data_IF_684924455962
#
_entry.id   IF_684924455962
#
_cell.length_a   1.000
_cell.length_b   1.000
_cell.length_c   1.000
_cell.angle_alpha   90.00
_cell.angle_beta   90.00
_cell.angle_gamma   90.00
#
_symmetry.space_group_name_H-M   'P 1'
#
loop_
_entity.id
_entity.type
_entity.pdbx_description
1 polymer ?
#
# COMPACT_ATOMS: atom_id res chain seq x y z
N UNK A 1 82.94 26.67 5.53
CA UNK A 1 82.11 25.70 5.79
C UNK A 1 81.28 25.72 6.89
N UNK A 2 79.91 25.54 7.25
CA UNK A 2 79.12 25.59 8.03
C UNK A 2 77.64 25.68 7.91
N UNK A 3 77.26 24.06 8.03
CA UNK A 3 75.53 23.81 8.01
C UNK A 3 75.17 24.56 9.04
N UNK A 4 73.67 25.05 8.57
CA UNK A 4 72.74 24.99 9.40
C UNK A 4 71.30 24.50 9.49
N UNK A 5 70.90 23.86 9.96
CA UNK A 5 69.75 22.88 10.36
C UNK A 5 68.43 23.60 10.17
N UNK A 6 67.14 23.27 9.16
CA UNK A 6 65.75 23.74 9.67
C UNK A 6 65.29 22.59 10.98
N UNK A 7 64.42 23.36 11.27
CA UNK A 7 63.21 23.22 12.20
C UNK A 7 61.80 22.75 11.72
N UNK A 8 61.18 21.64 11.79
CA UNK A 8 60.35 21.44 11.71
C UNK A 8 59.06 21.63 12.71
N UNK A 9 57.97 22.39 12.26
CA UNK A 9 57.24 22.60 12.75
C UNK A 9 55.67 22.05 12.23
N UNK A 10 55.76 20.89 13.40
CA UNK A 10 54.27 20.40 13.90
C UNK A 10 52.94 20.93 13.96
N UNK A 11 52.06 21.58 13.55
CA UNK A 11 50.64 21.92 13.62
C UNK A 11 49.81 20.96 13.85
N UNK A 12 49.23 20.85 15.20
CA UNK A 12 48.43 20.11 15.78
C UNK A 12 46.96 20.11 15.02
N UNK A 13 46.31 20.24 14.43
CA UNK A 13 44.76 20.25 13.86
C UNK A 13 43.88 19.72 14.96
N UNK A 14 43.24 20.53 15.65
CA UNK A 14 41.84 20.10 16.51
C UNK A 14 40.89 19.52 15.57
N UNK A 15 40.32 18.23 14.96
CA UNK A 15 39.01 18.23 13.94
C UNK A 15 37.63 18.04 15.47
N UNK A 16 37.25 19.42 15.00
CA UNK A 16 36.28 19.21 15.88
C UNK A 16 34.93 18.06 15.47
N UNK A 17 34.67 16.86 15.65
CA UNK A 17 34.12 15.94 15.16
C UNK A 17 32.51 16.35 15.76
N UNK A 18 31.53 16.85 14.97
CA UNK A 18 29.86 16.90 15.23
C UNK A 18 29.56 15.72 14.82
N UNK A 19 29.15 14.73 15.48
CA UNK A 19 28.47 14.20 15.49
C UNK A 19 26.92 14.76 15.33
N UNK A 20 26.61 14.27 14.17
CA UNK A 20 25.30 14.51 13.74
C UNK A 20 24.66 12.79 13.33
N UNK A 21 24.19 12.79 14.83
CA UNK A 21 23.00 12.03 15.03
C UNK A 21 22.38 12.05 14.32
N UNK A 22 22.00 11.47 12.66
CA UNK A 22 21.08 11.14 12.31
C UNK A 22 20.06 10.25 13.00
N UNK A 23 19.56 10.86 13.90
CA UNK A 23 18.10 9.44 14.09
C UNK A 23 17.07 9.34 13.17
N UNK A 24 17.42 7.72 12.25
CA UNK A 24 16.86 6.84 11.15
C UNK A 24 15.35 7.51 11.46
N UNK A 25 15.39 8.11 10.27
CA UNK A 25 14.45 8.02 9.78
C UNK A 25 13.24 6.58 9.26
N UNK A 26 12.12 6.28 10.74
CA UNK A 26 12.04 5.06 10.60
C UNK A 26 11.09 4.67 9.35
N UNK A 27 11.23 5.63 8.54
CA UNK A 27 10.31 5.25 7.26
C UNK A 27 10.29 3.52 6.73
N UNK A 28 9.83 2.69 7.55
CA UNK A 28 10.00 1.45 6.28
C UNK A 28 8.40 0.98 6.45
N UNK A 29 8.30 0.14 5.42
CA UNK A 29 6.67 -0.52 5.32
C UNK A 29 6.74 -1.38 5.72
N UNK A 30 5.43 -1.34 6.38
CA UNK A 30 4.66 -2.33 7.55
C UNK A 30 3.97 -3.30 6.40
N UNK A 31 4.22 -4.60 6.73
CA UNK A 31 3.30 -5.54 5.84
C UNK A 31 2.25 -6.00 6.70
N UNK A 32 1.05 -6.07 5.76
CA UNK A 32 -0.34 -6.59 6.67
C UNK A 32 -0.78 -7.65 5.53
N UNK A 33 -0.98 -8.78 6.28
CA UNK A 33 -1.28 -10.34 5.95
C UNK A 33 -2.61 -10.75 5.96
N UNK A 34 -3.59 -10.06 7.35
CA UNK A 34 -4.68 -10.00 7.33
C UNK A 34 -5.17 -11.17 8.51
N UNK A 35 -3.79 -11.94 9.05
CA UNK A 35 -3.16 -12.98 10.16
C UNK A 35 -3.89 -12.59 11.40
N UNK A 36 -2.96 -11.05 11.59
CA UNK A 36 -3.06 -10.20 12.79
C UNK A 36 -3.36 -8.73 12.84
N UNK A 37 -3.76 -8.55 13.40
CA UNK A 37 -4.68 -7.06 13.83
C UNK A 37 -3.11 -6.12 13.65
N UNK A 38 -3.01 -5.23 12.99
CA UNK A 38 -2.11 -3.95 12.95
C UNK A 38 -2.37 -3.23 14.09
N UNK A 39 -1.75 -2.82 14.96
CA UNK A 39 -1.95 -1.88 16.16
C UNK A 39 -0.70 -0.84 16.29
N UNK A 40 0.23 -1.01 15.33
CA UNK A 40 0.82 0.56 15.44
C UNK A 40 1.11 0.87 14.43
N UNK A 41 1.13 2.73 14.27
CA UNK A 41 1.32 3.51 12.99
C UNK A 41 2.25 3.22 11.86
N UNK A 42 1.58 3.54 10.80
CA UNK A 42 2.41 3.16 9.76
C UNK A 42 2.40 4.53 8.28
N UNK A 43 3.32 4.93 8.14
CA UNK A 43 3.36 5.65 6.83
C UNK A 43 3.44 5.24 5.66
N UNK A 44 3.31 3.42 5.57
CA UNK A 44 3.27 3.04 4.21
C UNK A 44 3.20 1.78 5.00
N UNK A 45 1.91 0.69 4.21
CA UNK A 45 1.76 -0.59 4.22
C UNK A 45 1.56 -1.47 3.00
N UNK A 46 1.98 -2.24 3.20
CA UNK A 46 2.11 -3.24 2.32
C UNK A 46 0.96 -4.13 2.22
N UNK A 47 0.09 -4.67 1.36
CA UNK A 47 -0.94 -5.55 1.95
C UNK A 47 -0.46 -6.64 0.67
N UNK A 48 -0.91 -7.91 1.37
CA UNK A 48 -0.82 -8.86 0.40
C UNK A 48 -1.72 -10.33 1.09
N UNK A 49 -2.06 -11.25 0.30
CA UNK A 49 -2.83 -12.32 1.09
C UNK A 49 -1.30 -13.09 1.19
N UNK A 50 -1.77 -14.20 2.57
CA UNK A 50 -0.94 -14.77 3.21
C UNK A 50 -0.42 -16.09 2.00
N UNK A 51 0.78 -16.39 1.80
CA UNK A 51 1.48 -17.56 1.38
C UNK A 51 0.56 -18.77 1.40
N UNK A 52 0.26 -19.37 2.70
CA UNK A 52 -0.68 -20.21 2.91
C UNK A 52 -1.57 -20.67 2.47
N UNK A 53 -2.52 -19.16 2.23
CA UNK A 53 -3.86 -19.13 2.18
C UNK A 53 -3.98 -19.10 0.35
N UNK A 54 -2.89 -18.48 -0.01
CA UNK A 54 -2.62 -18.82 -1.91
C UNK A 54 -2.64 -20.46 -1.96
N UNK A 55 -1.28 -21.06 -1.00
CA UNK A 55 -1.52 -22.34 -1.20
C UNK A 55 -2.36 -23.14 -1.18
N UNK A 56 -3.16 -22.80 -0.19
CA UNK A 56 -4.50 -23.97 -0.20
C UNK A 56 -5.99 -23.33 -1.01
N UNK A 57 -6.11 -22.02 -1.04
CA UNK A 57 -6.79 -21.36 -2.38
C UNK A 57 -6.58 -21.50 -3.83
N UNK A 58 -6.75 -22.92 -4.82
CA UNK A 58 -6.33 -22.86 -6.28
C UNK A 58 -7.10 -21.85 -6.95
N UNK A 59 -8.21 -21.70 -6.57
CA UNK A 59 -9.24 -20.52 -6.92
C UNK A 59 -8.62 -19.51 -7.29
N UNK A 60 -8.39 -19.13 -5.76
CA UNK A 60 -8.12 -17.63 -6.23
C UNK A 60 -6.86 -17.18 -6.75
N UNK A 61 -5.66 -18.81 -6.52
CA UNK A 61 -4.17 -18.37 -6.77
C UNK A 61 -4.22 -18.09 -8.70
N UNK A 62 -5.17 -18.75 -9.27
CA UNK A 62 -5.53 -18.87 -10.05
C UNK A 62 -6.07 -17.79 -11.10
N UNK A 63 -6.97 -17.07 -10.83
CA UNK A 63 -7.51 -15.48 -10.81
C UNK A 63 -7.52 -14.41 -10.36
N UNK A 64 -6.64 -13.99 -8.94
CA UNK A 64 -5.75 -13.26 -9.07
C UNK A 64 -5.44 -11.98 -9.28
N UNK A 65 -5.52 -10.95 -9.16
CA UNK A 65 -5.07 -9.66 -9.85
C UNK A 65 -3.46 -9.28 -9.34
N UNK A 66 -3.37 -8.80 -8.03
CA UNK A 66 -2.54 -8.03 -7.42
C UNK A 66 -1.81 -9.11 -6.68
N UNK A 67 -0.52 -9.12 -6.78
CA UNK A 67 0.51 -9.58 -5.77
C UNK A 67 0.37 -8.73 -4.71
N UNK A 68 0.44 -7.69 -4.62
CA UNK A 68 0.53 -6.68 -3.61
C UNK A 68 -0.22 -5.36 -3.67
N UNK A 69 -1.00 -4.61 -3.25
CA UNK A 69 -1.39 -3.35 -2.96
C UNK A 69 -0.54 -2.59 -1.79
N UNK A 70 0.68 -1.47 -2.42
CA UNK A 70 1.17 -0.92 -1.19
C UNK A 70 0.52 0.60 -0.90
N UNK A 71 -0.15 0.88 0.41
CA UNK A 71 -0.19 2.24 0.61
C UNK A 71 0.22 3.07 1.51
N UNK A 72 0.28 4.14 0.77
CA UNK A 72 1.27 5.31 1.42
C UNK A 72 1.14 6.59 1.38
N UNK A 73 1.05 7.26 3.12
CA UNK A 73 0.91 8.55 3.22
C UNK A 73 1.50 9.52 2.23
N UNK A 74 1.37 10.13 1.18
CA UNK A 74 1.85 11.53 0.69
C UNK A 74 1.27 12.81 0.84
N UNK A 75 1.93 13.52 0.38
CA UNK A 75 1.43 15.21 0.56
C UNK A 75 0.32 15.36 -0.60
N UNK A 76 -0.63 16.23 -0.23
CA UNK A 76 -2.02 17.07 -0.82
C UNK A 76 -1.63 17.60 -1.84
N UNK A 77 -1.76 17.96 -2.21
CA UNK A 77 -2.48 19.09 -3.35
C UNK A 77 -3.17 20.33 -2.58
N UNK A 78 -4.17 19.48 -2.04
CA UNK A 78 -5.10 20.49 -1.08
C UNK A 78 -4.33 20.73 0.86
N UNK A 79 -4.45 21.84 0.92
CA UNK A 79 -3.66 21.60 2.04
C UNK A 79 -4.22 21.27 3.78
N UNK A 80 -5.80 21.22 3.35
CA UNK A 80 -6.60 20.78 3.87
C UNK A 80 -7.29 19.49 3.87
N UNK A 81 -6.57 18.79 3.21
CA UNK A 81 -6.88 17.02 2.77
C UNK A 81 -5.69 16.78 2.80
N UNK A 82 -5.62 15.37 3.55
CA UNK A 82 -4.65 14.49 3.27
C UNK A 82 -4.71 13.75 1.79
N UNK A 83 -3.44 12.92 1.80
CA UNK A 83 -3.88 11.78 0.20
C UNK A 83 -3.38 10.62 0.53
N UNK A 84 -3.84 9.62 0.06
CA UNK A 84 -3.49 8.37 0.26
C UNK A 84 -2.64 8.02 -1.27
N UNK A 85 -1.36 7.39 -1.42
CA UNK A 85 -0.71 6.64 -2.74
C UNK A 85 -0.99 5.43 -2.45
N UNK A 86 -1.01 4.52 -3.45
CA UNK A 86 -1.55 3.43 -3.85
C UNK A 86 -0.02 3.05 -4.95
N UNK A 87 0.39 1.75 -4.92
CA UNK A 87 1.03 1.20 -5.49
C UNK A 87 0.68 -0.24 -5.64
N UNK A 88 0.60 -0.46 -6.80
CA UNK A 88 -0.11 -1.92 -7.29
C UNK A 88 1.14 -2.79 -7.86
N UNK A 89 1.28 -4.11 -7.25
CA UNK A 89 2.19 -5.22 -7.87
C UNK A 89 1.10 -6.23 -8.53
N UNK A 90 1.40 -6.16 -9.47
CA UNK A 90 0.40 -7.13 -10.52
C UNK A 90 1.14 -8.70 -10.50
N UNK A 91 0.23 -9.95 -10.12
CA UNK A 91 0.58 -11.46 -11.23
C UNK A 91 0.80 -11.21 -12.37
N UNK A 92 1.78 -12.34 -12.83
CA UNK A 92 1.80 -12.48 -14.62
C UNK A 92 0.31 -12.51 -15.13
N UNK A 93 0.35 -11.75 -15.80
CA UNK A 93 -1.16 -11.64 -16.65
C UNK A 93 -2.04 -11.11 -15.61
N UNK A 94 -1.99 -10.23 -14.80
CA UNK A 94 -2.99 -10.44 -13.72
C UNK A 94 -3.86 -8.94 -14.62
N UNK A 95 -2.95 -7.60 -14.33
CA UNK A 95 -3.41 -6.59 -15.22
C UNK A 95 -4.06 -6.86 -16.54
N UNK A 96 -3.65 -7.89 -17.16
CA UNK A 96 -4.68 -7.68 -18.69
C UNK A 96 -5.99 -8.89 -18.27
N UNK A 97 -5.84 -9.38 -17.27
CA UNK A 97 -6.83 -10.43 -17.27
C UNK A 97 -8.10 -9.33 -16.66
N UNK A 98 -7.72 -8.41 -15.08
CA UNK A 98 -8.42 -7.57 -14.82
C UNK A 98 -9.32 -6.94 -16.11
N UNK A 99 -8.70 -6.00 -16.81
CA UNK A 99 -8.47 -4.84 -18.48
C UNK A 99 -10.11 -5.73 -19.43
N UNK A 100 -9.61 -7.38 -19.15
CA UNK A 100 -10.79 -7.85 -20.65
C UNK A 100 -11.57 -8.00 -19.61
N UNK A 101 -11.98 -8.09 -18.39
CA UNK A 101 -12.78 -8.32 -17.28
C UNK A 101 -13.70 -7.15 -17.18
N UNK A 102 -13.07 -6.21 -16.83
CA UNK A 102 -13.98 -5.15 -17.43
C UNK A 102 -14.48 -4.22 -18.66
N UNK A 103 -13.66 -5.09 -19.76
CA UNK A 103 -14.34 -4.51 -21.63
C UNK A 103 -15.77 -5.52 -21.14
N UNK A 104 -15.15 -6.78 -20.64
CA UNK A 104 -16.80 -7.93 -20.98
C UNK A 104 -17.97 -7.25 -20.09
N UNK A 105 -17.71 -6.89 -18.92
CA UNK A 105 -18.71 -6.30 -17.92
C UNK A 105 -19.18 -5.31 -17.87
N UNK A 106 -18.27 -4.09 -18.84
CA UNK A 106 -18.15 -2.54 -18.07
C UNK A 106 -19.14 -2.06 -18.69
N UNK A 107 -19.86 -0.91 -18.53
CA UNK A 107 -20.93 -0.38 -18.66
C UNK A 107 -20.04 0.81 -20.22
N UNK A 108 -20.58 0.41 -21.53
CA UNK A 108 -20.26 0.97 -22.80
C UNK A 108 -20.23 2.34 -22.55
N UNK A 109 -20.76 3.17 -22.07
CA UNK A 109 -20.85 4.60 -21.34
C UNK A 109 -19.71 5.50 -21.08
N UNK A 110 -18.72 4.26 -20.09
CA UNK A 110 -17.61 4.77 -19.34
C UNK A 110 -16.57 4.35 -20.68
N UNK A 111 -15.08 5.13 -19.75
CA UNK A 111 -13.73 5.08 -20.22
C UNK A 111 -12.99 3.88 -19.62
N UNK A 112 -12.17 3.22 -20.09
CA UNK A 112 -11.52 2.39 -19.68
C UNK A 112 -10.30 2.83 -18.33
N UNK A 113 -10.20 4.21 -18.27
CA UNK A 113 -10.05 4.95 -17.28
C UNK A 113 -10.43 4.89 -15.99
N UNK A 114 -11.79 5.03 -16.88
CA UNK A 114 -12.64 5.22 -15.61
C UNK A 114 -13.12 4.26 -14.91
N UNK A 115 -13.13 3.27 -15.56
CA UNK A 115 -13.55 2.05 -15.41
C UNK A 115 -12.02 0.86 -14.12
N UNK A 116 -11.44 1.00 -14.85
CA UNK A 116 -9.58 1.55 -13.90
C UNK A 116 -9.52 1.97 -12.61
N UNK A 117 -9.69 3.54 -12.70
CA UNK A 117 -10.14 4.10 -11.37
C UNK A 117 -11.08 3.29 -10.22
N UNK A 118 -12.51 3.04 -10.61
CA UNK A 118 -13.76 2.25 -9.70
C UNK A 118 -12.62 0.79 -9.57
N UNK A 119 -11.87 0.44 -10.27
CA UNK A 119 -11.63 -1.07 -9.73
C UNK A 119 -10.47 -0.95 -8.78
N UNK A 120 -9.67 -0.07 -9.11
CA UNK A 120 -8.46 -0.26 -8.44
C UNK A 120 -8.52 0.19 -6.95
N UNK A 121 -9.53 1.20 -7.13
CA UNK A 121 -9.39 2.55 -5.74
C UNK A 121 -10.92 2.75 -5.36
N UNK A 122 -11.79 2.48 -6.29
CA UNK A 122 -13.35 2.63 -5.74
C UNK A 122 -13.79 3.99 -5.84
N UNK A 123 -12.68 4.53 -6.48
CA UNK A 123 -13.42 6.09 -6.85
C UNK A 123 -13.52 6.73 -8.26
N UNK A 124 -14.06 7.83 -8.62
CA UNK A 124 -14.40 8.11 -10.04
C UNK A 124 -12.98 8.78 -9.95
N UNK A 125 -12.52 8.71 -11.85
CA UNK A 125 -11.65 9.04 -11.92
C UNK A 125 -11.50 10.67 -12.11
N UNK A 126 -12.26 11.20 -11.75
CA UNK A 126 -11.95 12.70 -11.55
C UNK A 126 -11.80 13.16 -10.01
N UNK A 127 -11.94 11.98 -9.43
CA UNK A 127 -11.81 12.39 -8.27
C UNK A 127 -10.22 12.00 -7.74
N UNK A 128 -9.47 11.37 -8.17
CA UNK A 128 -8.18 10.73 -8.55
C UNK A 128 -7.09 11.16 -9.23
N UNK A 129 -5.53 11.37 -8.55
CA UNK A 129 -4.77 10.39 -10.24
C UNK A 129 -4.92 9.50 -10.46
N UNK A 130 -4.62 8.88 -11.53
CA UNK A 130 -4.31 7.36 -11.68
C UNK A 130 -2.63 7.47 -12.96
N UNK A 131 -2.25 6.79 -12.78
CA UNK A 131 -1.02 6.49 -13.97
C UNK A 131 -1.39 6.30 -14.61
N UNK A 132 -1.06 6.22 -15.74
CA UNK A 132 -1.23 6.16 -17.41
C UNK A 132 -1.09 4.20 -17.89
N UNK A 133 0.01 4.05 -16.79
CA UNK A 133 0.12 2.41 -16.64
C UNK A 133 -0.42 1.67 -15.64
N UNK A 134 -1.66 2.32 -14.98
CA UNK A 134 -2.36 1.36 -13.47
C UNK A 134 -1.32 1.05 -12.49
N UNK A 135 -0.22 0.79 -12.10
CA UNK A 135 0.88 0.77 -11.74
C UNK A 135 0.80 1.70 -9.87
N UNK A 136 0.12 2.86 -10.43
CA UNK A 136 -0.05 3.89 -8.96
C UNK A 136 -1.64 4.74 -9.14
N UNK A 137 -2.26 4.93 -8.41
CA UNK A 137 -3.05 6.52 -7.80
C UNK A 137 -2.60 7.07 -6.65
N UNK A 138 -3.53 8.43 -6.68
CA UNK A 138 -3.13 9.19 -5.50
C UNK A 138 -5.19 9.63 -5.20
N UNK A 139 -4.97 9.40 -4.53
CA UNK A 139 -6.62 9.39 -3.55
C UNK A 139 -6.50 10.72 -2.29
N UNK A 140 -6.95 12.12 -2.79
CA UNK A 140 -7.35 12.96 -1.73
C UNK A 140 -8.57 12.11 -1.09
N UNK A 141 -8.02 12.16 0.87
CA UNK A 141 -8.90 12.06 1.59
C UNK A 141 -9.44 12.86 2.72
N UNK A 142 -10.28 13.12 3.30
CA UNK A 142 -10.15 13.64 4.34
C UNK A 142 -9.62 13.63 5.65
N UNK A 143 -7.99 14.41 6.17
CA UNK A 143 -7.41 13.59 7.35
C UNK A 143 -8.60 13.21 8.01
N UNK A 144 -7.87 12.14 9.11
CA UNK A 144 -9.04 11.32 10.20
C UNK A 144 -8.46 12.14 11.30
N UNK A 145 -9.33 12.47 12.16
CA UNK A 145 -9.30 13.31 13.63
C UNK A 145 -9.02 12.63 14.60
N UNK A 146 -8.82 11.12 14.16
CA UNK A 146 -8.48 10.01 15.30
C UNK A 146 -7.58 8.51 14.86
N UNK A 147 -7.38 7.89 15.00
CA UNK A 147 -6.66 6.54 14.77
C UNK A 147 -8.20 5.60 14.66
N UNK A 148 -9.33 5.77 15.42
CA UNK A 148 -10.80 4.59 14.95
C UNK A 148 -11.47 5.69 14.61
N UNK A 149 -10.94 6.49 13.53
CA UNK A 149 -12.19 7.16 12.69
C UNK A 149 -12.48 6.44 11.00
N UNK A 150 -13.76 5.65 11.29
CA UNK A 150 -13.99 4.91 10.32
C UNK A 150 -14.95 5.41 9.16
N UNK A 151 -14.67 7.49 9.64
CA UNK A 151 -15.82 7.87 8.02
C UNK A 151 -15.00 8.06 7.53
N UNK A 152 -13.63 8.11 7.44
CA UNK A 152 -12.86 8.98 7.14
C UNK A 152 -11.62 8.05 6.24
N UNK A 153 -11.83 7.27 5.67
CA UNK A 153 -10.80 6.22 5.40
C UNK A 153 -11.43 5.99 3.61
N UNK A 154 -10.15 4.97 3.08
CA UNK A 154 -9.93 5.02 1.76
C UNK A 154 -9.97 3.12 1.58
N UNK A 155 -10.23 2.33 1.21
CA UNK A 155 -10.57 0.62 1.12
C UNK A 155 -9.27 0.43 0.28
N UNK A 156 -8.57 -0.39 0.43
CA UNK A 156 -7.67 -1.49 -0.12
C UNK A 156 -8.12 -2.55 -0.30
N UNK A 157 -8.37 -3.44 -1.83
CA UNK A 157 -8.78 -4.24 -2.43
C UNK A 157 -7.33 -5.45 -3.42
N UNK A 158 -7.93 -6.31 -2.31
CA UNK A 158 -6.79 -7.31 -3.64
C UNK A 158 -8.06 -8.14 -4.03
N UNK A 159 -7.79 -8.18 -5.42
CA UNK A 159 -8.98 -8.43 -6.50
C UNK A 159 -8.65 -10.08 -7.09
N UNK A 160 -9.93 -10.51 -7.59
CA UNK A 160 -9.54 -11.64 -8.34
C UNK A 160 -10.41 -11.50 -9.48
N UNK A 161 -10.66 -12.17 -10.51
CA UNK A 161 -11.60 -12.58 -11.72
C UNK A 161 -12.09 -13.91 -11.85
N UNK A 162 -12.28 -14.35 -11.09
CA UNK A 162 -13.22 -15.68 -11.30
C UNK A 162 -14.41 -15.31 -13.05
N UNK A 163 -14.99 -16.03 -13.01
CA UNK A 163 -15.67 -16.72 -14.87
C UNK A 163 -17.08 -15.26 -14.49
N UNK A 164 -17.44 -15.22 -12.79
CA UNK A 164 -18.52 -14.59 -12.58
C UNK A 164 -18.48 -13.05 -12.71
N UNK A 165 -17.16 -12.38 -12.97
CA UNK A 165 -16.67 -11.15 -12.76
C UNK A 165 -15.64 -10.94 -12.05
N UNK A 166 -15.34 -9.53 -12.22
CA UNK A 166 -14.40 -9.27 -11.10
C UNK A 166 -14.50 -8.78 -9.57
N UNK A 167 -13.97 -9.14 -8.77
CA UNK A 167 -14.52 -9.11 -7.30
C UNK A 167 -13.14 -9.00 -6.11
N UNK A 168 -13.31 -8.51 -5.23
CA UNK A 168 -12.33 -8.80 -4.03
C UNK A 168 -12.24 -9.85 -3.28
N UNK A 169 -11.26 -10.28 -3.30
CA UNK A 169 -10.65 -11.62 -2.40
C UNK A 169 -10.62 -11.31 -1.33
N UNK A 170 -9.25 -10.08 -0.15
CA UNK A 170 -9.54 -9.55 0.54
C UNK A 170 -9.22 -7.98 0.31
N UNK A 171 -9.65 -7.25 1.57
CA UNK A 171 -10.00 -5.83 1.52
C UNK A 171 -9.71 -5.43 3.15
N UNK A 172 -9.40 -4.30 2.89
CA UNK A 172 -9.36 -3.33 4.50
C UNK A 172 -9.33 -1.89 4.58
N UNK A 173 -9.96 -1.24 5.15
CA UNK A 173 -10.26 0.67 5.05
C UNK A 173 -8.76 0.84 6.17
N UNK A 174 -8.35 1.77 5.42
CA UNK A 174 -7.38 2.51 6.28
C UNK A 174 -7.88 4.06 6.48
N UNK A 175 -7.50 4.97 7.48
CA UNK A 175 -7.60 6.28 7.70
C UNK A 175 -6.11 6.86 7.76
N UNK A 176 -6.29 8.19 7.33
CA UNK A 176 -4.43 8.69 7.26
C UNK A 176 -4.67 9.73 7.92
N UNK A 177 -3.73 10.09 9.26
CA UNK A 177 -3.83 11.46 9.88
C UNK A 177 -3.02 12.15 9.06
N UNK A 178 -3.41 13.74 9.92
CA UNK A 178 -2.59 14.97 9.29
C UNK A 178 -1.07 14.56 9.53
N UNK A 179 -0.20 13.96 10.72
CA UNK A 179 1.06 13.13 10.66
C UNK A 179 1.51 12.47 9.64
N UNK A 180 0.72 11.81 9.10
CA UNK A 180 0.85 10.96 7.44
C UNK A 180 0.73 9.45 8.28
N UNK A 181 0.20 9.29 9.69
CA UNK A 181 0.13 8.21 10.59
C UNK A 181 -1.07 7.49 10.00
N UNK A 182 -1.03 6.24 9.18
CA UNK A 182 -2.02 5.55 8.84
C UNK A 182 -2.55 4.02 9.43
N UNK A 183 -3.75 3.67 9.62
CA UNK A 183 -4.42 2.83 10.67
C UNK A 183 -5.06 1.88 9.73
N UNK A 184 -4.82 0.75 9.82
CA UNK A 184 -5.95 -0.63 9.19
C UNK A 184 -7.45 -0.60 10.16
N UNK A 185 -8.72 -0.72 9.27
CA UNK A 185 -10.08 -0.82 9.91
C UNK A 185 -10.28 -1.92 8.88
N UNK A 186 -11.15 -2.87 9.62
CA UNK A 186 -11.97 -3.82 8.98
C UNK A 186 -11.62 -4.87 8.02
N UNK A 187 -10.16 -5.18 8.64
CA UNK A 187 -9.51 -6.23 7.30
C UNK A 187 -10.91 -7.34 7.11
N UNK A 188 -10.41 -7.57 6.08
CA UNK A 188 -11.71 -8.81 5.70
C UNK A 188 -11.01 -9.93 4.56
N UNK A 189 -11.15 -11.09 4.69
CA UNK A 189 -10.90 -12.35 3.30
C UNK A 189 -12.10 -12.54 3.22
N UNK A 190 -12.25 -13.15 1.68
CA UNK A 190 -13.61 -13.46 1.19
C UNK A 190 -14.41 -14.96 2.55
N UNK A 191 -15.81 -14.31 2.70
CA UNK A 191 -16.44 -14.95 3.74
C UNK A 191 -15.97 -16.81 4.13
N UNK A 192 -15.70 -17.03 3.23
CA UNK A 192 -15.47 -18.87 2.88
C UNK A 192 -13.74 -19.21 3.37
N UNK A 193 -13.33 -18.07 3.86
CA UNK A 193 -12.14 -18.04 4.68
C UNK A 193 -12.47 -17.80 5.78
N UNK A 194 -11.49 -18.28 6.83
CA UNK A 194 -11.23 -18.05 8.52
C UNK A 194 -9.85 -18.74 8.95
N UNK A 195 -9.66 -18.00 9.74
CA UNK A 195 -8.57 -19.01 10.95
C UNK A 195 -9.25 -19.59 12.03
N UNK A 196 -8.65 -20.87 12.42
CA UNK A 196 -9.39 -21.85 13.21
C UNK A 196 -8.30 -21.68 14.38
N UNK A 197 -8.73 -22.02 15.69
CA UNK A 197 -7.49 -21.68 16.89
C UNK A 197 -6.70 -21.71 17.22
N UNK A 198 -6.14 -22.38 15.98
CA UNK A 198 -4.55 -22.57 15.84
C UNK A 198 -3.68 -22.02 15.17
N UNK A 199 -4.79 -20.40 14.37
CA UNK A 199 -4.24 -19.86 13.72
C UNK A 199 -4.31 -20.52 12.04
N UNK A 200 -4.64 -20.95 11.90
CA UNK A 200 -4.52 -22.03 10.26
C UNK A 200 -5.80 -21.53 9.34
N UNK A 201 -5.67 -21.00 7.94
CA UNK A 201 -6.67 -20.92 7.31
C UNK A 201 -7.04 -22.07 7.25
N UNK A 202 -8.60 -22.03 7.43
CA UNK A 202 -9.47 -23.45 6.61
C UNK A 202 -11.04 -22.54 6.33
N UNK A 203 -11.39 -23.13 5.20
CA UNK A 203 -12.50 -22.80 3.89
C UNK A 203 -13.75 -23.33 5.08
N UNK A 204 -14.71 -22.44 5.19
CA UNK A 204 -15.86 -22.95 6.19
C UNK A 204 -17.29 -23.07 5.34
N UNK A 205 -17.42 -22.76 3.94
CA UNK A 205 -18.76 -23.26 2.85
C UNK A 205 -19.73 -22.53 3.56
#
# INVERSE_FOLDING_TARGET
MTSHTTPTKTLAVAGAAALLALTGCSGGTAVFDFTEPMVEPAQSIKFRVPDELIDISEDYAEVRVQESVTVSSVESEDPSQCAVGYRFEYVDGGLERLLASLEEEGDKDQSEEERMARALVGEPLDSIELSEDYSSAVVPVSCAVSPNDTENTVKVRLKQTPESGESSFAWAEITVMKSGDLFVHEPEISDDWQLDSDGNWIQVG
#
